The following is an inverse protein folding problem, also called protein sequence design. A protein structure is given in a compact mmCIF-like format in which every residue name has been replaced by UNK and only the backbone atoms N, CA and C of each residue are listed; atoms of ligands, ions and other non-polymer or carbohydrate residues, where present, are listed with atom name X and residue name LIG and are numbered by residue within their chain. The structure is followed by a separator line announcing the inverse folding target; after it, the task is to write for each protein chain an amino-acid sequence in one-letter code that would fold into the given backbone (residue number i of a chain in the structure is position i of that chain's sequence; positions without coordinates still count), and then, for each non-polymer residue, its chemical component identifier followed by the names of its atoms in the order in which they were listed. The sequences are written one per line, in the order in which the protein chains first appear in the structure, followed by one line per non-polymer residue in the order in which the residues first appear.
data_IF_371664853380
#
_entry.id   IF_371664853380
#
_cell.length_a   1.000
_cell.length_b   1.000
_cell.length_c   1.000
_cell.angle_alpha   90.00
_cell.angle_beta   90.00
_cell.angle_gamma   90.00
#
_symmetry.space_group_name_H-M   'P 1'
#
loop_
_entity.id
_entity.type
_entity.pdbx_description
1 polymer ?
#
# COMPACT_ATOMS: atom_id res chain seq x y z
N UNK A 1 42.51 10.29 -15.72
CA UNK A 1 40.67 10.00 -16.07
C UNK A 1 40.93 10.47 -17.19
N UNK A 2 39.75 9.65 -17.76
CA UNK A 2 39.13 10.03 -19.13
C UNK A 2 38.37 10.58 -18.74
N UNK A 3 37.61 11.31 -20.41
CA UNK A 3 36.85 11.85 -20.33
C UNK A 3 35.28 11.46 -19.88
N UNK A 4 35.35 9.58 -20.60
CA UNK A 4 34.29 9.07 -20.15
C UNK A 4 34.09 8.98 -18.98
N UNK A 5 35.11 7.95 -18.13
CA UNK A 5 35.33 8.24 -16.85
C UNK A 5 34.69 9.28 -15.92
N UNK A 6 34.85 10.75 -16.21
CA UNK A 6 34.74 11.33 -15.82
C UNK A 6 32.88 11.35 -15.78
N UNK A 7 32.72 11.33 -16.80
CA UNK A 7 30.94 11.31 -16.92
C UNK A 7 30.78 10.26 -16.65
N UNK A 8 30.67 9.28 -16.16
CA UNK A 8 30.61 7.93 -15.74
C UNK A 8 29.99 8.02 -14.44
N UNK A 9 31.58 8.61 -13.97
CA UNK A 9 31.24 8.99 -12.47
C UNK A 9 30.32 10.15 -12.00
N UNK A 10 29.99 11.30 -12.98
CA UNK A 10 28.88 12.39 -12.50
C UNK A 10 27.95 11.81 -12.60
N UNK A 11 27.38 10.78 -13.41
CA UNK A 11 26.34 9.58 -13.46
C UNK A 11 25.66 9.47 -12.24
N UNK A 12 26.41 8.16 -12.24
CA UNK A 12 26.53 7.21 -10.94
C UNK A 12 26.66 8.34 -9.55
N UNK A 13 26.73 9.35 -9.23
CA UNK A 13 26.50 10.58 -8.23
C UNK A 13 25.79 10.89 -8.13
N UNK A 14 24.98 11.13 -8.93
CA UNK A 14 23.24 11.31 -9.18
C UNK A 14 22.21 10.45 -8.77
N UNK A 15 22.69 9.28 -9.77
CA UNK A 15 21.89 8.01 -9.18
C UNK A 15 21.77 7.98 -8.18
N UNK A 16 23.17 7.56 -7.14
CA UNK A 16 22.91 7.42 -5.76
C UNK A 16 22.72 8.60 -4.78
N UNK A 17 22.49 9.78 -5.09
CA UNK A 17 21.56 10.32 -4.59
C UNK A 17 20.58 10.59 -4.81
N UNK A 18 19.76 10.19 -5.89
CA UNK A 18 18.29 9.87 -6.22
C UNK A 18 18.06 8.65 -5.42
N UNK A 19 18.50 7.60 -5.53
CA UNK A 19 18.71 6.49 -4.85
C UNK A 19 18.71 6.45 -3.01
N UNK A 20 20.01 7.50 -2.64
CA UNK A 20 19.68 7.74 -1.27
C UNK A 20 18.56 8.44 -0.50
N UNK A 21 17.64 9.37 -1.81
CA UNK A 21 16.35 9.63 -1.37
C UNK A 21 14.87 8.82 -1.34
N UNK A 22 15.49 8.08 -2.02
CA UNK A 22 14.04 6.87 -2.36
C UNK A 22 14.26 6.13 -1.60
N UNK A 23 15.26 5.61 -0.67
CA UNK A 23 15.61 4.08 0.04
C UNK A 23 15.75 4.71 1.40
N UNK A 24 16.53 6.12 1.92
CA UNK A 24 16.98 6.41 2.61
C UNK A 24 17.82 6.47 3.31
N UNK A 25 18.49 6.96 3.86
CA UNK A 25 19.98 6.96 4.75
C UNK A 25 20.04 7.04 6.19
N UNK A 26 19.29 6.35 6.81
CA UNK A 26 18.99 6.20 8.29
C UNK A 26 17.71 7.12 8.89
N UNK A 27 17.47 7.52 7.38
CA UNK A 27 15.70 8.10 7.82
C UNK A 27 14.69 7.57 6.98
N UNK A 28 13.26 7.93 7.14
CA UNK A 28 12.87 6.85 6.49
C UNK A 28 12.74 7.38 4.65
N UNK A 29 13.28 7.06 3.73
CA UNK A 29 13.11 7.30 2.44
C UNK A 29 11.26 7.24 1.66
N UNK A 30 11.87 7.87 0.63
CA UNK A 30 10.20 8.17 0.08
C UNK A 30 9.50 6.53 0.03
N UNK A 31 10.35 5.77 -0.01
CA UNK A 31 9.40 4.43 -0.25
C UNK A 31 9.07 4.03 0.56
N UNK A 32 9.44 3.60 1.66
CA UNK A 32 8.88 4.02 3.22
C UNK A 32 7.52 4.62 3.60
N UNK A 33 7.76 5.87 3.13
CA UNK A 33 6.40 6.55 3.42
C UNK A 33 5.46 6.27 2.34
N UNK A 34 5.31 5.79 1.58
CA UNK A 34 4.58 5.02 0.70
C UNK A 34 3.82 3.27 1.05
N UNK A 35 4.78 2.82 1.61
CA UNK A 35 4.34 1.52 1.89
C UNK A 35 3.63 1.89 3.54
N UNK A 36 3.58 2.64 4.22
CA UNK A 36 3.39 3.33 5.21
C UNK A 36 1.47 3.81 4.88
N UNK A 37 1.61 4.12 3.81
CA UNK A 37 0.11 4.56 3.28
C UNK A 37 -0.34 4.08 3.07
N UNK A 38 0.17 2.96 2.06
CA UNK A 38 -0.58 2.12 1.54
C UNK A 38 -0.93 0.91 2.38
N UNK A 39 -0.16 0.94 3.76
CA UNK A 39 -0.63 -0.36 5.17
C UNK A 39 -1.96 0.31 5.43
N UNK A 40 -1.72 1.80 5.46
CA UNK A 40 -2.71 2.71 6.16
C UNK A 40 -4.11 2.03 5.38
N UNK A 41 -4.27 2.09 4.44
CA UNK A 41 -5.09 1.79 2.61
C UNK A 41 -5.92 0.86 3.03
N UNK A 42 -4.90 -0.22 2.99
CA UNK A 42 -5.23 -1.71 3.06
C UNK A 42 -6.17 -2.07 4.12
N UNK A 43 -5.40 -1.71 5.43
CA UNK A 43 -6.36 -1.82 6.59
C UNK A 43 -7.61 -1.06 7.03
N UNK A 44 -7.87 0.09 6.40
CA UNK A 44 -9.08 0.92 5.82
C UNK A 44 -9.77 -0.13 5.17
N UNK A 45 -9.22 -0.77 3.72
CA UNK A 45 -9.99 -1.41 3.25
C UNK A 45 -10.58 -2.68 3.68
N UNK A 46 -9.82 -2.76 4.29
CA UNK A 46 -9.90 -4.66 5.07
C UNK A 46 -11.26 -4.45 6.11
N UNK A 47 -10.86 -3.29 6.70
CA UNK A 47 -12.41 -3.16 7.91
C UNK A 47 -13.75 -2.95 7.49
N UNK A 48 -13.22 -1.79 5.87
CA UNK A 48 -14.79 -2.04 5.69
C UNK A 48 -15.06 -3.49 4.41
N UNK A 49 -14.30 -3.81 4.25
CA UNK A 49 -15.03 -5.34 3.75
C UNK A 49 -15.34 -6.38 5.08
N UNK A 50 -14.82 -6.10 5.76
CA UNK A 50 -15.26 -7.29 6.88
C UNK A 50 -16.93 -6.27 7.20
N UNK A 51 -17.02 -5.34 7.36
CA UNK A 51 -18.04 -4.82 7.60
C UNK A 51 -19.32 -4.99 6.83
N UNK A 52 -19.25 -4.95 5.12
CA UNK A 52 -20.12 -5.15 4.87
C UNK A 52 -20.74 -6.52 4.27
N UNK A 53 -19.28 -7.26 4.50
CA UNK A 53 -19.81 -8.98 4.72
C UNK A 53 -20.49 -9.11 6.24
N UNK A 54 -20.47 -8.52 7.04
CA UNK A 54 -21.13 -9.13 8.70
C UNK A 54 -22.47 -8.50 7.80
N UNK A 55 -22.97 -7.35 7.37
CA UNK A 55 -23.84 -7.05 7.22
C UNK A 55 -24.93 -7.87 5.91
N UNK A 56 -24.28 -8.04 5.21
CA UNK A 56 -24.55 -8.66 4.05
C UNK A 56 -25.03 -10.28 4.77
N UNK A 57 -24.50 -11.18 5.53
CA UNK A 57 -24.66 -12.11 6.10
C UNK A 57 -25.87 -11.57 6.93
N UNK A 58 -26.05 -10.56 7.87
CA UNK A 58 -27.33 -10.21 8.42
C UNK A 58 -27.99 -10.60 7.60
N UNK A 59 -28.20 -9.30 6.81
CA UNK A 59 -29.16 -9.12 5.75
C UNK A 59 -29.73 -10.66 5.03
N UNK A 60 -28.86 -11.65 4.71
CA UNK A 60 -29.36 -12.75 3.98
C UNK A 60 -29.90 -13.80 5.58
N UNK A 61 -29.58 -13.96 6.53
CA UNK A 61 -30.01 -14.67 7.67
C UNK A 61 -31.80 -14.00 7.79
N UNK A 62 -31.85 -12.65 7.79
CA UNK A 62 -33.20 -12.17 7.94
C UNK A 62 -34.21 -12.55 6.73
N UNK A 63 -33.84 -12.56 5.69
CA UNK A 63 -34.58 -13.34 4.64
C UNK A 63 -34.40 -14.77 4.29
N UNK A 64 -33.64 -15.49 5.08
CA UNK A 64 -34.12 -16.83 5.07
C UNK A 64 -35.36 -16.57 6.16
N UNK A 65 -35.30 -16.54 7.63
CA UNK A 65 -35.72 -16.38 8.43
C UNK A 65 -37.39 -16.12 8.31
N UNK A 66 -37.58 -15.17 7.33
CA UNK A 66 -38.75 -14.94 6.50
C UNK A 66 -39.59 -15.45 5.61
N UNK A 67 -38.50 -15.98 4.71
CA UNK A 67 -39.12 -17.28 3.93
C UNK A 67 -39.28 -18.24 4.88
N UNK A 68 -38.68 -18.84 5.79
CA UNK A 68 -38.89 -20.20 6.98
C UNK A 68 -40.32 -19.73 7.42
N UNK A 69 -40.43 -18.55 7.88
CA UNK A 69 -42.17 -18.06 8.23
C UNK A 69 -43.59 -18.12 7.72
N UNK A 70 -43.11 -17.79 6.40
CA UNK A 70 -44.02 -17.59 5.67
C UNK A 70 -44.63 -18.98 4.60
N UNK A 71 -43.59 -19.94 4.88
CA UNK A 71 -43.63 -21.86 4.71
C UNK A 71 -44.44 -22.19 5.41
#
# INVERSE_FOLDING_TARGET
MTEFEGKVLADLRVLKSQMDQLMGIGQPGRLTQLEERVERHERSVQRLKGFTTAIGALVTLIHVAINYLRR
#
